data_IF_068859978248
#
_entry.id   IF_068859978248
#
_cell.length_a   1.000
_cell.length_b   1.000
_cell.length_c   1.000
_cell.angle_alpha   90.00
_cell.angle_beta   90.00
_cell.angle_gamma   90.00
#
_symmetry.space_group_name_H-M   'P 1'
#
loop_
_entity.id
_entity.type
_entity.pdbx_description
1 polymer ?
#
# COMPACT_ATOMS: atom_id res chain seq x y z
N UNK A 1 -14.35 8.00 9.09
CA UNK A 1 -12.70 7.59 8.85
C UNK A 1 -12.67 6.78 7.77
N UNK A 2 -13.66 5.48 8.19
CA UNK A 2 -14.10 4.56 6.65
C UNK A 2 -14.00 5.11 5.68
N UNK A 3 -15.07 5.78 5.78
CA UNK A 3 -15.73 6.57 4.13
C UNK A 3 -14.55 7.27 3.26
N UNK A 4 -13.68 8.12 4.55
CA UNK A 4 -12.71 9.22 3.96
C UNK A 4 -11.45 8.25 3.51
N UNK A 5 -11.08 7.42 4.32
CA UNK A 5 -10.21 6.40 3.67
C UNK A 5 -10.05 5.91 2.54
N UNK A 6 -11.46 5.43 2.22
CA UNK A 6 -11.85 4.70 1.11
C UNK A 6 -11.80 5.52 -0.09
N UNK A 7 -12.39 6.52 0.53
CA UNK A 7 -12.81 8.20 -0.74
C UNK A 7 -10.98 8.37 -1.25
N UNK A 8 -10.38 8.47 -0.03
CA UNK A 8 -9.07 9.19 -1.01
C UNK A 8 -8.45 8.02 -1.56
N UNK A 9 -8.26 6.51 -1.13
CA UNK A 9 -7.57 5.56 -1.87
C UNK A 9 -8.02 5.54 -3.05
N UNK A 10 -9.40 5.78 -3.19
CA UNK A 10 -10.15 5.33 -4.50
C UNK A 10 -9.98 6.77 -5.24
N UNK A 11 -9.96 8.10 -5.18
CA UNK A 11 -9.25 9.08 -5.50
C UNK A 11 -7.97 9.11 -6.48
N UNK A 12 -7.05 8.54 -5.41
CA UNK A 12 -5.42 7.98 -5.95
C UNK A 12 -5.64 7.31 -7.30
N UNK A 13 -6.40 6.09 -7.05
CA UNK A 13 -6.21 5.20 -8.13
C UNK A 13 -6.73 5.71 -8.81
N UNK A 14 -7.76 6.29 -9.28
CA UNK A 14 -8.42 7.08 -10.86
C UNK A 14 -7.26 7.77 -11.37
N UNK A 15 -6.71 8.75 -10.29
CA UNK A 15 -5.85 10.30 -10.63
C UNK A 15 -4.56 8.80 -11.73
N UNK A 16 -4.39 7.71 -10.75
CA UNK A 16 -2.78 7.07 -11.25
C UNK A 16 -3.20 5.56 -11.96
N UNK A 17 -4.08 5.50 -12.80
CA UNK A 17 -4.61 4.18 -13.16
C UNK A 17 -4.05 3.02 -13.91
N UNK A 18 -2.92 3.14 -14.59
CA UNK A 18 -2.15 2.53 -15.12
C UNK A 18 -0.64 2.27 -14.32
N UNK A 19 0.05 1.11 -14.59
CA UNK A 19 0.82 0.31 -14.60
C UNK A 19 2.16 1.54 -14.71
N UNK A 20 2.80 1.99 -15.39
CA UNK A 20 3.48 3.04 -15.55
C UNK A 20 3.54 4.17 -14.73
N UNK A 21 2.31 4.20 -13.93
CA UNK A 21 2.14 5.31 -12.64
C UNK A 21 2.46 4.24 -11.34
N UNK A 22 3.16 3.34 -11.16
CA UNK A 22 3.29 2.89 -9.81
C UNK A 22 3.93 3.52 -8.92
N UNK A 23 5.15 4.28 -9.59
CA UNK A 23 5.92 5.18 -8.90
C UNK A 23 4.95 6.34 -8.59
N UNK A 24 4.01 6.86 -9.49
CA UNK A 24 3.58 7.97 -8.66
C UNK A 24 2.37 7.92 -7.98
N UNK A 25 1.92 6.47 -8.15
CA UNK A 25 0.92 6.36 -7.60
C UNK A 25 1.63 5.98 -6.12
N UNK A 26 2.81 5.38 -5.42
CA UNK A 26 2.71 4.81 -4.76
C UNK A 26 3.40 6.72 -3.73
N UNK A 27 3.82 7.06 -4.39
CA UNK A 27 4.31 8.49 -4.05
C UNK A 27 3.72 9.64 -3.35
N UNK A 28 2.12 9.27 -4.33
CA UNK A 28 1.05 10.19 -3.58
C UNK A 28 0.29 9.49 -2.61
N UNK A 29 0.31 7.91 -2.31
CA UNK A 29 -0.37 7.76 -1.31
C UNK A 29 0.79 8.04 0.17
N UNK A 30 2.26 7.87 -0.48
CA UNK A 30 2.99 8.14 0.85
C UNK A 30 2.79 9.52 1.12
N UNK A 31 2.46 10.41 0.41
CA UNK A 31 2.62 12.27 0.57
C UNK A 31 0.80 12.35 1.33
N UNK A 32 0.32 11.80 1.22
CA UNK A 32 -1.04 11.51 1.58
C UNK A 32 -0.88 11.50 3.08
N UNK A 33 -0.17 10.31 3.49
CA UNK A 33 0.00 9.35 4.67
C UNK A 33 0.79 10.86 5.61
N UNK A 34 1.54 11.01 5.11
CA UNK A 34 2.73 11.89 5.82
C UNK A 34 1.98 13.68 5.79
N UNK A 35 1.07 13.94 4.90
CA UNK A 35 0.16 14.75 4.70
C UNK A 35 -0.66 14.99 6.00
N UNK A 36 -1.26 13.62 6.52
CA UNK A 36 -2.15 13.18 7.53
C UNK A 36 -1.84 12.92 8.42
N UNK A 37 -0.20 12.54 8.65
CA UNK A 37 0.22 11.89 9.52
C UNK A 37 -0.42 12.05 10.92
N UNK A 38 -0.63 12.81 11.47
CA UNK A 38 -1.08 13.25 13.05
C UNK A 38 -2.88 12.54 13.29
N UNK A 39 -3.38 12.52 11.89
CA UNK A 39 -4.43 12.29 11.83
C UNK A 39 -4.86 10.43 11.75
N UNK A 40 -3.69 9.95 11.23
CA UNK A 40 -4.07 8.55 11.05
C UNK A 40 -3.20 8.16 12.23
N UNK A 41 -2.08 8.82 13.18
CA UNK A 41 -1.60 8.19 14.12
C UNK A 41 -2.88 8.28 15.51
N UNK A 42 -3.69 9.43 15.47
CA UNK A 42 -4.80 9.28 16.35
C UNK A 42 -5.64 8.35 15.98
N UNK A 43 -5.90 8.03 14.67
CA UNK A 43 -6.78 7.13 14.45
C UNK A 43 -5.92 5.42 14.81
N UNK A 44 -5.18 5.37 14.91
CA UNK A 44 -4.39 4.34 15.01
C UNK A 44 -4.32 3.73 16.61
N UNK A 45 -4.53 4.97 17.57
CA UNK A 45 -4.10 5.00 18.64
C UNK A 45 -5.50 4.85 19.59
N UNK A 46 -6.61 5.24 19.01
CA UNK A 46 -7.96 5.55 19.47
C UNK A 46 -8.91 4.30 19.19
N UNK A 47 -9.34 3.80 17.42
CA UNK A 47 -10.05 2.55 17.62
C UNK A 47 -9.41 1.46 17.81
N UNK A 48 -10.17 0.52 17.71
CA UNK A 48 -10.27 -1.27 18.20
C UNK A 48 -9.11 -1.21 16.89
N UNK A 49 -8.05 -2.08 17.77
CA UNK A 49 -7.04 -2.57 16.68
C UNK A 49 -7.53 -3.68 15.76
N UNK A 50 -8.79 -4.12 15.47
CA UNK A 50 -9.07 -4.90 15.09
C UNK A 50 -9.35 -4.15 13.75
N UNK A 51 -10.58 -3.52 14.00
CA UNK A 51 -10.58 -2.23 12.71
C UNK A 51 -10.28 -1.94 12.22
N UNK A 52 -9.09 -1.37 12.71
CA UNK A 52 -7.94 -0.39 12.00
C UNK A 52 -7.19 -1.49 10.96
N UNK A 53 -6.45 -2.64 11.12
CA UNK A 53 -6.06 -3.40 10.71
C UNK A 53 -6.87 -3.51 9.52
N UNK A 54 -8.23 -4.59 9.94
CA UNK A 54 -9.03 -4.57 8.69
C UNK A 54 -8.94 -3.85 7.52
N UNK A 55 -9.20 -2.21 7.64
CA UNK A 55 -9.04 -1.58 7.15
C UNK A 55 -7.81 -1.09 6.34
N UNK A 56 -6.85 -1.41 7.16
CA UNK A 56 -5.69 -1.18 6.27
C UNK A 56 -5.10 -2.24 5.31
N UNK A 57 -5.76 -3.14 5.93
CA UNK A 57 -5.42 -4.43 5.05
C UNK A 57 -6.30 -4.48 3.15
N UNK A 58 -7.19 -3.66 3.80
CA UNK A 58 -8.06 -3.62 2.62
C UNK A 58 -7.70 -2.46 1.54
N UNK A 59 -6.89 -1.42 2.27
CA UNK A 59 -6.35 -0.84 1.32
C UNK A 59 -5.16 -1.10 0.42
N UNK A 60 -4.39 -1.60 1.33
CA UNK A 60 -3.17 -2.55 0.73
C UNK A 60 -3.33 -3.63 -0.03
N UNK A 61 -4.67 -4.21 -0.64
CA UNK A 61 -5.04 -5.28 -1.17
C UNK A 61 -5.79 -4.59 -2.43
N UNK A 62 -6.30 -3.60 -2.54
CA UNK A 62 -6.84 -2.41 -3.26
C UNK A 62 -5.74 -1.91 -4.01
N UNK A 63 -4.87 -1.53 -3.43
CA UNK A 63 -3.45 -0.41 -4.00
C UNK A 63 -3.03 -1.76 -5.06
N UNK A 64 -2.47 -2.56 -4.44
CA UNK A 64 -1.14 -4.08 -4.77
C UNK A 64 -2.08 -4.68 -5.48
N UNK A 65 -3.42 -4.58 -5.99
CA UNK A 65 -4.16 -5.74 -7.13
C UNK A 65 -3.93 -4.50 -7.74
N UNK A 66 -4.95 -3.22 -7.86
CA UNK A 66 -4.20 -1.94 -9.03
C UNK A 66 -3.36 -1.89 -9.42
N UNK A 67 -2.40 -1.63 -8.89
CA UNK A 67 -1.11 -1.37 -9.57
C UNK A 67 -0.14 -2.36 -9.65
N UNK A 68 -0.15 -3.71 -9.45
CA UNK A 68 0.55 -4.47 -9.86
C UNK A 68 -0.34 -5.57 -10.88
N UNK A 69 -1.20 -5.80 -10.60
CA UNK A 69 -2.17 -6.72 -11.82
C UNK A 69 -1.41 -6.50 -13.25
N UNK A 70 -1.61 -5.42 -13.72
CA UNK A 70 -1.62 -5.51 -14.98
C UNK A 70 0.27 -5.88 -14.86
N UNK A 71 0.98 -6.02 -14.04
CA UNK A 71 2.58 -6.49 -14.55
C UNK A 71 2.38 -7.72 -14.27
N UNK A 72 1.58 -8.10 -14.07
CA UNK A 72 1.46 -10.25 -14.37
C UNK A 72 0.46 -10.67 -14.99
N UNK A 73 0.24 -10.10 -16.13
CA UNK A 73 -0.85 -10.75 -17.31
C UNK A 73 -0.16 -12.03 -17.53
N UNK A 74 1.09 -11.87 -17.88
CA UNK A 74 1.34 -13.21 -18.56
C UNK A 74 1.47 -14.40 -17.26
N UNK A 75 2.15 -14.18 -16.06
CA UNK A 75 2.30 -15.14 -15.01
C UNK A 75 0.75 -15.80 -14.76
N UNK A 76 0.99 -16.99 -14.36
CA UNK A 76 -0.11 -18.33 -14.33
C UNK A 76 -1.12 -17.53 -13.53
N UNK A 77 -1.95 -18.52 -13.40
CA UNK A 77 -2.91 -17.93 -12.28
C UNK A 77 -3.02 -17.80 -10.75
N UNK A 78 -2.27 -19.05 -10.42
CA UNK A 78 -2.03 -20.02 -9.10
C UNK A 78 -0.73 -18.82 -8.54
N UNK A 79 0.03 -18.14 -9.22
CA UNK A 79 1.60 -17.87 -9.59
C UNK A 79 0.85 -16.14 -9.00
N UNK A 80 0.16 -15.91 -9.64
CA UNK A 80 -0.09 -14.02 -9.84
C UNK A 80 -0.77 -14.36 -8.22
N UNK A 81 -1.66 -14.84 -8.06
CA UNK A 81 -2.61 -14.95 -6.53
C UNK A 81 -1.52 -14.91 -5.33
N UNK A 82 -0.42 -15.35 -5.34
CA UNK A 82 0.64 -16.12 -4.40
C UNK A 82 1.54 -14.46 -4.48
N UNK A 83 1.90 -13.94 -5.62
CA UNK A 83 2.75 -13.13 -5.52
C UNK A 83 1.69 -11.17 -4.73
N UNK A 84 0.59 -11.58 -5.90
CA UNK A 84 -0.51 -10.22 -5.01
C UNK A 84 -0.55 -10.50 -3.02
N UNK A 85 -0.52 -11.92 -2.93
CA UNK A 85 -1.26 -11.68 -1.46
C UNK A 85 -0.02 -11.68 -0.99
N UNK A 86 1.68 -12.16 -1.67
CA UNK A 86 2.85 -11.44 -0.40
C UNK A 86 3.01 -10.05 -0.52
N UNK A 87 2.66 -9.38 -1.57
CA UNK A 87 2.48 -7.80 -1.88
C UNK A 87 1.77 -7.33 -0.57
N UNK A 88 0.76 -7.67 -0.90
CA UNK A 88 -0.49 -7.28 0.42
C UNK A 88 -0.05 -7.46 1.48
N UNK A 89 0.60 -8.67 1.96
CA UNK A 89 0.99 -8.95 3.20
C UNK A 89 2.18 -8.01 3.81
N UNK A 90 3.30 -7.92 2.77
CA UNK A 90 4.43 -7.11 2.53
C UNK A 90 4.30 -5.50 3.43
N UNK A 91 3.13 -5.19 2.13
CA UNK A 91 2.65 -3.76 2.14
C UNK A 91 2.15 -3.37 4.08
N UNK A 92 0.99 -4.13 3.76
CA UNK A 92 0.12 -4.32 5.39
C UNK A 92 1.41 -4.56 6.51
N UNK A 93 2.39 -4.93 6.76
CA UNK A 93 3.27 -5.68 7.44
C UNK A 93 4.61 -4.19 7.53
N UNK A 94 4.39 -3.90 6.60
CA UNK A 94 5.60 -2.32 6.16
C UNK A 94 4.65 -1.26 7.19
N UNK A 95 3.55 -0.93 6.91
CA UNK A 95 2.79 -0.12 7.55
C UNK A 95 2.73 -0.26 8.60
N UNK A 96 2.34 -1.31 9.33
CA UNK A 96 2.71 -1.22 10.64
C UNK A 96 3.66 -1.15 11.54
N UNK A 97 4.45 -1.77 10.89
CA UNK A 97 5.76 -1.61 11.58
C UNK A 97 5.77 0.12 11.78
N UNK A 98 6.13 1.22 10.52
CA UNK A 98 6.51 2.34 10.54
C UNK A 98 5.44 3.00 11.56
N UNK A 99 4.21 2.54 11.41
CA UNK A 99 3.33 3.29 12.67
C UNK A 99 3.59 2.59 14.27
N UNK A 100 4.34 1.62 14.32
CA UNK A 100 4.45 1.08 15.45
C UNK A 100 6.20 1.79 15.83
N UNK A 101 6.85 2.48 15.13
CA UNK A 101 8.12 3.41 15.29
C UNK A 101 7.86 4.42 15.08
N UNK A 102 6.20 5.08 15.29
CA UNK A 102 6.03 6.15 15.57
C UNK A 102 6.04 7.32 14.40
N UNK A 103 6.41 6.70 13.34
CA UNK A 103 6.11 7.45 11.95
C UNK A 103 7.38 8.13 11.70
N UNK A 104 8.54 7.67 12.68
CA UNK A 104 9.38 8.51 12.11
C UNK A 104 10.73 7.92 11.15
N UNK A 105 10.23 6.95 10.15
CA UNK A 105 11.66 6.97 9.11
C UNK A 105 10.69 7.34 8.36
N UNK A 106 11.98 7.27 7.10
CA UNK A 106 11.33 7.83 5.64
C UNK A 106 10.38 6.66 5.20
N UNK A 107 9.49 6.34 5.17
CA UNK A 107 8.52 4.89 4.22
C UNK A 107 8.62 5.71 2.91
N UNK A 108 8.89 6.82 2.61
CA UNK A 108 9.07 7.02 0.96
C UNK A 108 10.32 6.27 0.30
N UNK A 109 11.27 6.50 0.98
CA UNK A 109 12.76 6.29 0.56
C UNK A 109 12.52 4.41 1.05
N UNK A 110 11.84 3.97 2.17
CA UNK A 110 11.82 2.73 2.11
C UNK A 110 11.51 1.49 0.54
N UNK A 111 10.22 2.27 0.65
CA UNK A 111 9.28 1.72 -0.39
C UNK A 111 9.90 2.10 -1.60
N UNK A 112 10.42 3.09 -2.46
CA UNK A 112 11.28 2.94 -3.19
C UNK A 112 12.44 1.81 -3.09
N UNK A 113 12.99 1.81 -2.56
CA UNK A 113 14.19 0.45 -2.39
C UNK A 113 13.62 -0.79 -2.85
N UNK A 114 12.34 -1.06 -2.44
CA UNK A 114 11.64 -2.27 -2.29
C UNK A 114 11.52 -2.33 -3.79
N UNK A 115 11.05 -1.24 -4.57
CA UNK A 115 10.76 -1.32 -5.91
C UNK A 115 11.73 -1.50 -7.02
N UNK A 116 12.82 -0.84 -6.32
CA UNK A 116 14.33 -0.85 -7.44
C UNK A 116 14.67 -2.53 -6.89
N UNK A 117 14.69 -3.15 -5.75
CA UNK A 117 14.77 -4.50 -5.78
C UNK A 117 14.08 -5.45 -6.15
N UNK A 118 13.02 -5.36 -6.76
CA UNK A 118 12.03 -6.21 -7.67
C UNK A 118 11.58 -7.46 -6.49
N UNK A 119 11.49 -7.10 -5.29
CA UNK A 119 11.03 -7.98 -4.22
C UNK A 119 9.93 -8.68 -4.28
N UNK A 120 9.51 -10.39 -4.59
CA UNK A 120 8.80 -10.96 -4.82
C UNK A 120 7.81 -10.68 -6.55
N UNK A 121 8.81 -10.18 -7.03
CA UNK A 121 8.39 -10.01 -8.57
C UNK A 121 9.36 -11.06 -9.31
N UNK A 122 8.28 -11.55 -10.40
CA UNK A 122 9.12 -12.68 -11.82
C UNK A 122 10.32 -11.56 -12.21
N UNK A 123 11.20 -12.06 -12.50
CA UNK A 123 12.59 -11.78 -13.57
C UNK A 123 11.83 -11.77 -15.18
N UNK A 124 12.30 -10.85 -15.09
CA UNK A 124 12.02 -10.64 -16.92
C UNK A 124 12.70 -11.62 -17.84
#
# INVERSE_FOLDING_TARGET
VEEIMAEQVSAMVENHPTVDSVQEGSDAIVEFVMHNKRAIYHIYNSVSRDVFERHLMEVCRYVVTTYLDGMLEEVEEADRDAILRFHRCACFGSVIDWLNGGMKDDVSDYFRRIRQLRLGLPEK
#
